data_IF_436683249546
#
_entry.id   IF_436683249546
#
_cell.length_a   1.000
_cell.length_b   1.000
_cell.length_c   1.000
_cell.angle_alpha   90.00
_cell.angle_beta   90.00
_cell.angle_gamma   90.00
#
_symmetry.space_group_name_H-M   'P 1'
#
loop_
_entity.id
_entity.type
_entity.pdbx_description
1 polymer ?
#
# COMPACT_ATOMS: atom_id res chain seq x y z
N UNK A 1 -2.27 -4.18 -18.43
CA UNK A 1 -2.86 -4.57 -17.00
C UNK A 1 -1.41 -4.80 -15.81
N UNK A 2 -0.77 -3.93 -15.26
CA UNK A 2 -0.67 -3.81 -14.05
C UNK A 2 -0.20 -4.59 -12.50
N UNK A 3 0.16 -5.30 -12.34
CA UNK A 3 -0.27 -5.92 -10.45
C UNK A 3 1.39 -5.37 -10.42
N UNK A 4 0.75 -4.91 -8.79
CA UNK A 4 1.78 -4.26 -7.88
C UNK A 4 1.88 -4.83 -6.72
N UNK A 5 3.14 -5.53 -6.48
CA UNK A 5 3.22 -6.67 -5.30
C UNK A 5 3.60 -5.34 -4.16
N UNK A 6 3.20 -5.19 -3.22
CA UNK A 6 2.99 -4.85 -1.26
C UNK A 6 3.44 -5.43 -0.43
N UNK A 7 4.46 -5.58 0.01
CA UNK A 7 4.79 -6.36 1.30
C UNK A 7 5.67 -5.36 2.64
N UNK A 8 5.50 -5.14 3.86
CA UNK A 8 6.48 -5.18 4.56
C UNK A 8 5.80 -5.74 6.30
N UNK A 9 6.34 -5.18 6.98
CA UNK A 9 6.27 -5.22 8.52
C UNK A 9 4.84 -5.00 9.00
N UNK A 10 4.33 -5.86 9.82
CA UNK A 10 2.80 -5.81 10.34
C UNK A 10 3.15 -4.58 11.09
N UNK A 11 4.04 -4.55 11.98
CA UNK A 11 4.71 -3.65 13.27
C UNK A 11 5.72 -2.56 12.45
N UNK A 12 4.89 -1.85 11.14
CA UNK A 12 5.62 -0.53 11.18
C UNK A 12 5.32 0.81 11.69
N UNK A 13 6.63 1.45 11.43
CA UNK A 13 6.47 2.73 11.83
C UNK A 13 5.77 3.74 11.26
N UNK A 14 5.51 4.59 11.91
CA UNK A 14 4.49 5.80 11.09
C UNK A 14 5.11 6.47 9.86
N UNK A 15 6.62 6.55 9.95
CA UNK A 15 6.95 7.20 8.60
C UNK A 15 6.84 5.88 7.19
N UNK A 16 7.08 4.60 8.02
CA UNK A 16 6.46 3.48 6.82
C UNK A 16 5.25 3.35 6.56
N UNK A 17 4.41 3.90 7.50
CA UNK A 17 2.61 3.34 6.73
C UNK A 17 2.48 4.77 5.84
N UNK A 18 3.50 5.90 6.66
CA UNK A 18 2.67 7.38 5.57
C UNK A 18 3.40 6.74 4.05
N UNK A 19 4.67 6.19 3.49
CA UNK A 19 5.54 5.74 2.63
C UNK A 19 4.41 5.04 1.99
N UNK A 20 3.72 4.05 2.24
CA UNK A 20 3.12 2.65 1.82
C UNK A 20 1.63 3.37 1.76
N UNK A 21 1.07 3.99 1.99
CA UNK A 21 0.04 5.14 1.95
C UNK A 21 0.02 5.39 0.66
N UNK A 22 0.96 6.64 0.44
CA UNK A 22 1.29 7.44 -0.47
C UNK A 22 1.90 6.48 -2.18
N UNK A 23 2.40 4.86 -1.65
CA UNK A 23 2.66 4.45 -2.84
C UNK A 23 1.50 3.69 -2.82
N UNK A 24 0.66 3.18 -2.30
CA UNK A 24 -0.79 3.06 -2.25
C UNK A 24 -1.82 3.75 -3.44
N UNK A 25 -1.68 5.13 -3.29
CA UNK A 25 -2.03 6.18 -3.61
C UNK A 25 -1.95 6.01 -5.12
N UNK A 26 -0.24 6.49 -5.38
CA UNK A 26 0.57 6.59 -6.79
C UNK A 26 -0.29 4.99 -7.56
N UNK A 27 -0.20 4.19 -6.87
CA UNK A 27 -0.62 2.77 -7.72
C UNK A 27 -2.12 3.03 -7.88
N UNK A 28 -2.91 3.14 -7.45
CA UNK A 28 -4.50 3.67 -7.98
C UNK A 28 -4.21 4.63 -9.19
N UNK A 29 -3.78 6.04 -8.57
CA UNK A 29 -3.79 7.07 -9.28
C UNK A 29 -3.41 6.94 -11.01
N UNK A 30 -2.42 5.55 -11.12
CA UNK A 30 -1.57 5.22 -12.49
C UNK A 30 -2.29 4.00 -12.88
N UNK A 31 -4.00 4.12 -12.37
CA UNK A 31 -4.88 2.98 -13.10
C UNK A 31 -4.00 1.26 -13.08
N UNK A 32 -3.40 1.04 -11.96
CA UNK A 32 -2.50 0.07 -12.10
C UNK A 32 -3.46 -0.73 -10.73
N UNK A 33 -3.34 -2.28 -10.88
CA UNK A 33 -3.97 -3.33 -9.32
C UNK A 33 -2.73 -3.30 -8.23
N UNK A 34 -3.19 -2.92 -6.75
CA UNK A 34 -2.70 -3.22 -6.11
C UNK A 34 -2.71 -4.82 -5.57
N UNK A 35 -1.67 -5.46 -4.85
CA UNK A 35 -1.88 -6.16 -4.63
C UNK A 35 -0.82 -7.11 -3.28
N UNK A 36 -1.63 -7.19 -2.53
CA UNK A 36 -0.81 -7.66 -1.29
C UNK A 36 -1.52 -8.39 0.29
N UNK A 37 -0.61 -9.16 0.90
CA UNK A 37 -1.66 -9.90 2.22
C UNK A 37 -3.01 -9.02 3.29
N UNK A 38 -2.95 -7.65 3.09
CA UNK A 38 -4.02 -7.31 3.75
C UNK A 38 -4.52 -7.19 5.41
N UNK A 39 -2.96 -7.43 5.82
CA UNK A 39 -3.05 -7.32 7.18
C UNK A 39 -2.54 -6.08 7.42
N UNK A 40 -2.29 -5.75 9.04
CA UNK A 40 -1.83 -4.39 9.23
C UNK A 40 -0.73 -3.84 9.37
N UNK A 41 -0.54 -2.74 8.98
CA UNK A 41 0.95 -1.84 9.23
C UNK A 41 0.98 -1.37 7.62
N UNK A 42 2.14 -2.09 6.79
CA UNK A 42 2.29 -1.76 5.65
C UNK A 42 1.31 -1.64 4.93
N UNK A 43 0.69 -3.26 4.53
CA UNK A 43 -0.36 -3.56 3.87
C UNK A 43 -1.73 -2.61 3.83
N UNK A 44 -2.11 -2.59 5.13
CA UNK A 44 -3.00 -1.96 5.83
C UNK A 44 -3.29 -0.44 4.84
N UNK A 45 -1.88 0.30 5.32
CA UNK A 45 -1.53 1.50 4.69
C UNK A 45 -1.95 1.42 3.53
N UNK A 46 -0.77 0.99 2.63
CA UNK A 46 -0.83 0.96 1.22
C UNK A 46 -2.50 0.58 0.89
N UNK A 47 -3.43 -0.17 1.43
CA UNK A 47 -4.76 -0.48 0.89
C UNK A 47 -5.08 0.44 1.03
N UNK A 48 -5.30 1.54 1.85
CA UNK A 48 -5.59 2.55 2.88
C UNK A 48 -5.79 3.47 1.58
N UNK A 49 -4.53 3.68 1.20
CA UNK A 49 -3.62 4.40 0.20
C UNK A 49 -4.40 4.52 -1.27
N UNK A 50 -4.62 3.30 -1.52
CA UNK A 50 -5.21 2.48 -3.17
C UNK A 50 -6.71 2.98 -3.03
N UNK A 51 -7.48 3.36 -2.13
CA UNK A 51 -8.73 3.00 -1.88
C UNK A 51 -9.03 4.68 -2.11
N UNK A 52 -8.54 5.60 -1.21
CA UNK A 52 -8.66 6.84 -0.84
C UNK A 52 -8.18 7.94 -1.94
#
# INVERSE_FOLDING_TARGET
>A
MHLIGVIGSQKATEKAKKIAYEVGKLIALNNFVLVCGGLEGVMEAASKGAFE
#
